data_IF_424972015238
#
_entry.id   IF_424972015238
#
_cell.length_a   1.000
_cell.length_b   1.000
_cell.length_c   1.000
_cell.angle_alpha   90.00
_cell.angle_beta   90.00
_cell.angle_gamma   90.00
#
_symmetry.space_group_name_H-M   'P 1'
#
loop_
_entity.id
_entity.type
_entity.pdbx_description
1 polymer ?
#
# COMPACT_ATOMS: atom_id res chain seq x y z
N UNK A 1 -3.00 -10.61 -1.06
CA UNK A 1 -3.90 -12.07 -1.26
C UNK A 1 -2.54 -13.02 -0.91
N UNK A 2 -1.84 -13.71 -2.19
CA UNK A 2 -0.32 -14.30 -2.04
C UNK A 2 1.19 -13.66 -1.42
N UNK A 3 0.78 -11.84 -1.77
CA UNK A 3 2.25 -10.86 -1.71
C UNK A 3 1.41 -10.12 -0.33
N UNK A 4 1.00 -10.75 0.50
CA UNK A 4 0.45 -9.46 1.67
C UNK A 4 1.53 -9.45 2.91
N UNK A 5 1.92 -8.41 3.65
CA UNK A 5 2.50 -8.39 4.48
C UNK A 5 2.10 -7.51 5.83
N UNK A 6 2.44 -7.54 6.57
CA UNK A 6 1.31 -6.87 7.59
C UNK A 6 2.82 -6.96 9.00
N UNK A 7 2.71 -5.92 9.66
CA UNK A 7 4.21 -5.54 10.20
C UNK A 7 3.23 -4.35 11.85
N UNK A 8 3.48 -4.76 13.29
CA UNK A 8 3.66 -4.30 14.49
C UNK A 8 4.25 -3.35 14.40
N UNK A 9 4.36 -2.08 14.50
CA UNK A 9 5.17 -1.17 14.63
C UNK A 9 5.11 -0.31 15.61
N UNK A 10 6.71 0.48 16.47
CA UNK A 10 6.53 1.38 17.16
C UNK A 10 5.68 2.91 16.75
N UNK A 11 4.81 3.10 17.46
CA UNK A 11 3.62 4.49 17.12
C UNK A 11 5.09 5.76 17.51
N UNK A 12 6.51 5.84 18.24
CA UNK A 12 7.29 6.47 18.75
C UNK A 12 7.98 6.56 17.41
N UNK A 13 8.21 5.66 16.47
CA UNK A 13 9.22 5.60 14.89
C UNK A 13 8.36 6.25 13.94
N UNK A 14 7.23 6.58 14.24
CA UNK A 14 6.54 7.69 13.04
C UNK A 14 6.18 7.11 12.15
N UNK A 15 6.09 8.03 10.91
CA UNK A 15 6.22 7.61 9.38
C UNK A 15 6.83 6.82 8.58
N UNK A 16 8.47 7.39 9.39
CA UNK A 16 9.44 6.94 9.07
C UNK A 16 9.77 5.12 8.85
N UNK A 17 9.41 4.64 9.67
CA UNK A 17 8.77 2.95 10.01
C UNK A 17 7.54 3.10 9.03
N UNK A 18 6.50 3.00 8.85
CA UNK A 18 5.61 2.83 8.19
C UNK A 18 6.20 3.10 6.64
N UNK A 19 6.82 3.74 6.19
CA UNK A 19 7.64 4.06 4.45
C UNK A 19 8.59 3.06 4.55
N UNK A 20 9.65 2.19 5.28
CA UNK A 20 10.45 1.44 5.83
C UNK A 20 9.63 0.06 5.38
N UNK A 21 8.50 0.15 6.31
CA UNK A 21 7.74 -1.17 5.92
C UNK A 21 6.97 -1.44 4.49
N UNK A 22 6.74 -0.36 3.78
CA UNK A 22 6.05 -0.75 2.55
C UNK A 22 7.00 -0.81 1.61
N UNK A 23 7.68 0.21 1.33
CA UNK A 23 9.08 -0.41 0.68
C UNK A 23 9.95 -1.63 0.73
N UNK A 24 9.71 -2.15 1.96
CA UNK A 24 10.61 -3.36 2.12
C UNK A 24 9.61 -4.74 1.61
N UNK A 25 8.11 -4.30 1.77
CA UNK A 25 6.91 -5.10 1.50
C UNK A 25 7.47 -5.69 -0.32
N UNK A 26 7.30 -4.39 -0.73
CA UNK A 26 7.35 -4.11 -1.78
C UNK A 26 8.57 -5.24 -2.67
N UNK A 27 9.75 -4.48 -2.14
CA UNK A 27 11.34 -5.21 -2.33
C UNK A 27 11.17 -6.68 -2.21
N UNK A 28 10.60 -7.07 -1.23
CA UNK A 28 10.31 -8.56 -0.92
C UNK A 28 9.48 -9.02 -1.83
N UNK A 29 8.50 -8.90 -2.00
CA UNK A 29 7.45 -9.03 -3.51
C UNK A 29 7.97 -9.36 -4.57
N UNK A 30 8.99 -7.95 -5.15
CA UNK A 30 10.13 -8.31 -6.62
C UNK A 30 8.99 -8.40 -7.62
N UNK A 31 9.14 -9.30 -8.64
CA UNK A 31 8.61 -9.79 -9.41
C UNK A 31 7.13 -10.71 -9.29
N UNK A 32 6.90 -11.28 -8.03
CA UNK A 32 6.07 -12.03 -7.89
C UNK A 32 4.69 -11.76 -8.06
N UNK A 33 4.35 -10.64 -7.72
CA UNK A 33 3.18 -9.73 -8.36
C UNK A 33 2.84 -8.90 -9.45
N UNK A 34 3.33 -9.93 -10.64
CA UNK A 34 3.60 -9.24 -11.86
C UNK A 34 3.21 -7.63 -11.81
N UNK A 35 4.65 -6.75 -11.81
CA UNK A 35 4.35 -5.43 -11.50
C UNK A 35 3.79 -4.82 -12.94
N UNK A 36 3.56 -3.65 -13.65
CA UNK A 36 3.37 -2.90 -12.50
C UNK A 36 2.27 -2.98 -11.54
N UNK A 37 2.61 -2.79 -10.46
CA UNK A 37 1.43 -3.16 -9.28
C UNK A 37 0.58 -1.91 -8.42
N UNK A 38 -0.12 -2.14 -8.13
CA UNK A 38 -0.94 -1.00 -7.10
C UNK A 38 -0.43 -1.25 -5.71
N UNK A 39 -0.20 -0.51 -4.73
CA UNK A 39 0.26 -0.94 -2.86
C UNK A 39 -1.01 -0.64 -2.45
N UNK A 40 -1.97 -0.77 -1.78
CA UNK A 40 -2.70 -0.71 -0.84
C UNK A 40 -1.88 -0.85 0.56
N UNK A 41 -2.25 0.28 1.69
CA UNK A 41 -1.72 0.12 2.92
C UNK A 41 -2.98 0.61 3.99
N UNK A 42 -2.82 -0.22 5.41
CA UNK A 42 -3.75 0.07 6.00
C UNK A 42 -2.84 0.38 7.08
N UNK A 43 -3.31 1.17 7.82
CA UNK A 43 -2.63 1.84 8.98
C UNK A 43 -3.47 1.66 9.76
N UNK A 44 -2.98 1.73 11.78
CA UNK A 44 -3.81 1.57 13.15
C UNK A 44 -5.14 0.54 12.34
N UNK A 45 -6.08 0.84 13.44
CA UNK A 45 -6.99 -0.19 13.55
C UNK A 45 -6.32 -1.33 14.52
N UNK A 46 -7.32 -2.85 15.01
CA UNK A 46 -6.11 -3.48 15.39
C UNK A 46 -5.36 -4.14 14.01
N UNK A 47 -4.91 -5.48 14.05
CA UNK A 47 -4.10 -6.16 13.47
C UNK A 47 -4.68 -6.45 11.88
N UNK A 48 -6.10 -6.99 12.26
CA UNK A 48 -6.88 -7.66 11.39
C UNK A 48 -7.84 -6.31 10.75
N UNK A 49 -7.82 -5.27 11.21
CA UNK A 49 -8.35 -4.09 10.80
C UNK A 49 -7.58 -3.42 9.75
N UNK A 50 -5.95 -3.34 9.94
CA UNK A 50 -5.06 -2.78 9.20
C UNK A 50 -5.24 -3.68 7.89
N UNK A 51 -5.02 -5.05 8.35
CA UNK A 51 -5.24 -5.89 6.77
C UNK A 51 -6.66 -5.31 5.92
N UNK A 52 -7.54 -5.59 6.87
CA UNK A 52 -9.12 -4.71 5.87
C UNK A 52 -8.70 -3.45 5.54
N UNK A 53 -8.02 -2.49 5.92
CA UNK A 53 -7.84 -0.91 5.45
C UNK A 53 -6.81 -1.73 4.18
N UNK A 54 -5.92 -1.97 3.97
CA UNK A 54 -4.95 -1.94 2.76
C UNK A 54 -5.62 -2.99 1.36
N UNK A 55 -6.86 -3.92 1.81
CA UNK A 55 -7.46 -4.29 0.73
C UNK A 55 -8.76 -2.83 0.97
N UNK A 56 -9.49 -2.60 1.51
CA UNK A 56 -10.40 -1.27 1.18
C UNK A 56 -9.75 -0.42 0.37
N UNK A 57 -8.25 -0.32 0.55
CA UNK A 57 -7.82 1.00 -0.25
C UNK A 57 -7.75 0.81 -1.55
N UNK A 58 -7.44 -0.44 -1.81
CA UNK A 58 -7.52 -0.43 -3.12
C UNK A 58 -8.79 -0.93 -4.04
N UNK A 59 -10.09 -0.90 -3.21
CA UNK A 59 -11.05 -0.33 -4.38
C UNK A 59 -11.40 1.31 -4.59
N UNK A 60 -10.52 2.41 -3.78
CA UNK A 60 -10.32 3.57 -4.42
C UNK A 60 -9.90 3.87 -5.94
N UNK A 61 -10.46 4.29 -6.76
CA UNK A 61 -10.29 4.42 -7.98
C UNK A 61 -8.81 5.24 -8.03
N UNK A 62 -7.83 4.55 -8.66
CA UNK A 62 -6.60 5.39 -8.67
C UNK A 62 -6.61 7.15 -9.49
N UNK A 63 -7.71 6.96 -10.31
CA UNK A 63 -7.55 8.95 -9.94
C UNK A 63 -8.51 10.01 -9.53
N UNK A 64 -8.41 9.40 -7.94
CA UNK A 64 -8.64 9.69 -6.65
C UNK A 64 -8.08 9.94 -5.89
N UNK A 65 -7.13 11.33 -5.65
CA UNK A 65 -6.27 11.46 -4.84
C UNK A 65 -7.07 11.05 -3.15
N UNK A 66 -6.28 10.75 -1.93
CA UNK A 66 -6.65 11.19 -1.13
C UNK A 66 -7.55 12.16 -0.58
N UNK A 67 -8.18 12.56 0.13
CA UNK A 67 -9.23 13.67 0.60
C UNK A 67 -8.25 14.27 1.91
N UNK A 68 -7.60 13.39 2.18
CA UNK A 68 -6.68 13.78 3.54
C UNK A 68 -5.02 14.46 3.23
N UNK A 69 -4.28 15.60 3.19
CA UNK A 69 -3.44 16.12 2.47
C UNK A 69 -2.50 15.35 2.77
N UNK A 70 -2.17 15.35 4.23
CA UNK A 70 -0.98 14.74 4.40
C UNK A 70 -0.55 13.12 4.06
N UNK A 71 -1.82 12.32 4.06
CA UNK A 71 -1.89 11.10 3.27
C UNK A 71 -2.00 10.90 1.97
N UNK A 72 -2.45 11.89 1.12
CA UNK A 72 -2.04 12.61 -0.34
C UNK A 72 -0.45 12.78 -0.87
N UNK A 73 0.39 13.35 0.13
CA UNK A 73 1.71 13.61 0.04
C UNK A 73 2.39 12.51 0.44
N UNK A 74 2.24 11.65 1.35
CA UNK A 74 3.05 9.76 1.66
C UNK A 74 2.82 9.23 0.66
N UNK A 75 1.50 9.16 -0.33
CA UNK A 75 0.89 8.32 -1.30
C UNK A 75 1.90 8.50 -2.25
N UNK A 76 2.03 9.77 -2.57
CA UNK A 76 3.06 10.47 -3.78
C UNK A 76 4.61 10.30 -3.46
N UNK A 77 4.82 10.47 -2.41
CA UNK A 77 6.38 10.30 -1.82
C UNK A 77 6.57 8.39 -1.78
N UNK A 78 5.57 7.68 -1.23
CA UNK A 78 6.39 6.57 -1.22
C UNK A 78 6.08 5.92 -2.81
N UNK A 79 4.80 5.95 -3.72
CA UNK A 79 5.08 5.63 -5.14
C UNK A 79 6.50 6.26 -5.84
N UNK A 80 7.10 7.20 -5.35
CA UNK A 80 8.61 8.18 -5.70
C UNK A 80 9.48 6.57 -5.22
N UNK A 81 9.60 6.19 -4.48
CA UNK A 81 10.36 5.14 -3.89
C UNK A 81 10.58 4.57 -3.92
N UNK A 82 9.05 3.68 -4.30
CA UNK A 82 8.81 2.31 -4.94
C UNK A 82 9.48 1.79 -6.41
N UNK A 83 9.30 3.65 -6.76
CA UNK A 83 9.61 2.99 -8.29
C UNK A 83 10.93 3.43 -8.57
N UNK A 84 11.67 4.10 -7.60
CA UNK A 84 13.06 4.41 -7.22
C UNK A 84 13.93 2.78 -7.09
N UNK A 85 12.93 2.06 -6.92
CA UNK A 85 13.79 0.56 -6.74
C UNK A 85 13.88 0.63 -7.92
N UNK A 86 13.68 0.30 -8.94
CA UNK A 86 13.87 -0.40 -10.36
C UNK A 86 13.64 -1.62 -10.70
N UNK A 87 12.52 -2.17 -10.02
CA UNK A 87 12.00 -3.50 -10.40
C UNK A 87 11.08 -3.79 -11.70
N UNK A 88 10.30 -2.24 -12.14
CA UNK A 88 9.82 -2.62 -13.48
C UNK A 88 8.82 -3.63 -13.57
N UNK A 89 8.42 -3.38 -15.09
CA UNK A 89 7.09 -4.66 -15.28
C UNK A 89 7.46 -5.83 -15.40
N UNK A 90 6.72 -6.38 -14.61
CA UNK A 90 7.54 -8.02 -14.86
C UNK A 90 8.39 -8.36 -13.96
N UNK A 91 9.21 -7.54 -13.19
CA UNK A 91 10.36 -7.71 -12.78
C UNK A 91 11.89 -7.35 -13.69
N UNK A 92 11.64 -7.12 -15.01
CA UNK A 92 12.35 -7.38 -15.70
C UNK A 92 13.61 -5.68 -16.02
N UNK A 93 12.96 -5.01 -14.87
CA UNK A 93 13.75 -3.42 -14.69
C UNK A 93 12.83 -2.41 -15.10
N UNK A 94 13.59 -1.15 -15.12
CA UNK A 94 12.56 -0.46 -15.87
C UNK A 94 12.32 0.66 -14.62
N UNK A 95 11.64 1.63 -14.74
CA UNK A 95 11.06 2.91 -14.01
C UNK A 95 9.81 3.14 -13.12
N UNK A 96 9.00 2.03 -13.81
CA UNK A 96 7.57 1.37 -13.18
C UNK A 96 7.14 0.37 -12.29
N UNK A 97 7.52 0.16 -11.27
CA UNK A 97 7.56 -0.73 -10.28
C UNK A 97 5.81 -0.47 -10.03
N UNK A 98 5.70 0.67 -9.56
CA UNK A 98 4.37 0.82 -9.17
C UNK A 98 3.50 1.70 -9.76
N UNK A 99 2.02 1.58 -9.83
CA UNK A 99 1.00 2.20 -10.76
C UNK A 99 0.31 3.75 -9.60
N UNK A 100 0.63 3.01 -8.43
CA UNK A 100 -0.15 3.83 -7.33
C UNK A 100 -0.05 3.32 -6.04
N UNK A 101 0.39 4.41 -5.27
CA UNK A 101 -0.28 4.20 -4.04
C UNK A 101 -1.53 4.53 -3.25
N UNK A 102 -1.91 3.53 -2.51
CA UNK A 102 -3.98 4.07 -1.78
C UNK A 102 -3.46 3.81 -0.25
N UNK A 103 -3.63 4.80 0.33
CA UNK A 103 -3.85 4.46 1.75
C UNK A 103 -5.01 4.57 2.84
N UNK A 104 -5.25 3.75 3.15
CA UNK A 104 -6.72 4.00 4.91
C UNK A 104 -5.73 4.01 5.84
N UNK A 105 -6.38 4.81 6.63
CA UNK A 105 -5.90 5.18 7.96
C UNK A 105 -6.91 5.26 8.77
N UNK A 106 -6.42 4.23 9.76
CA UNK A 106 -7.20 4.25 11.43
C UNK A 106 -7.09 4.57 12.62
N UNK A 107 -7.54 5.08 13.81
CA UNK A 107 -7.25 4.93 15.32
C UNK A 107 -6.54 3.82 16.07
N UNK A 108 -5.52 3.59 16.53
CA UNK A 108 -5.18 2.53 16.75
C UNK A 108 -4.80 2.79 18.18
N UNK A 109 -4.43 2.03 19.23
CA UNK A 109 -3.95 1.76 20.82
C UNK A 109 -2.83 2.37 20.52
N UNK A 110 -2.04 3.93 21.78
CA UNK A 110 -0.85 4.26 21.52
C UNK A 110 0.47 3.38 21.82
N UNK A 111 0.04 2.33 22.14
CA UNK A 111 1.36 1.34 22.29
C UNK A 111 1.56 0.28 21.03
N UNK A 112 0.44 0.47 20.00
CA UNK A 112 0.83 -0.47 18.93
C UNK A 112 0.71 0.29 17.86
N UNK A 113 0.65 0.12 16.48
CA UNK A 113 0.77 1.17 15.12
C UNK A 113 0.90 -0.61 14.07
N UNK A 114 -0.20 -1.02 13.94
CA UNK A 114 -0.75 -1.92 13.15
C UNK A 114 -0.80 -1.23 11.61
N UNK A 115 0.54 -2.26 10.71
CA UNK A 115 0.34 -1.34 9.07
C UNK A 115 0.43 -2.88 8.32
N UNK A 116 -0.37 -2.83 7.74
CA UNK A 116 -0.77 -4.12 6.59
C UNK A 116 -0.65 -3.70 5.21
N UNK A 117 0.28 -4.30 4.06
CA UNK A 117 0.39 -3.93 2.77
C UNK A 117 -0.22 -4.95 2.04
N UNK A 118 -0.64 -4.51 1.24
CA UNK A 118 -1.57 -5.75 0.00
C UNK A 118 -1.48 -4.98 -1.19
N UNK A 119 -0.76 -5.93 -2.20
CA UNK A 119 -0.37 -5.85 -3.20
C UNK A 119 -1.21 -6.19 -4.19
N UNK A 120 -1.54 -5.44 -5.51
CA UNK A 120 -2.67 -5.36 -6.37
C UNK A 120 -1.72 -6.02 -7.83
N UNK A 121 -1.74 -7.10 -8.15
CA UNK A 121 -1.37 -7.36 -9.60
C UNK A 121 -1.98 -6.45 -10.71
N UNK A 122 -1.25 -6.49 -12.33
CA UNK A 122 -2.28 -5.95 -13.36
C UNK A 122 -3.52 -6.50 -13.64
N UNK A 123 -3.57 -7.44 -13.03
CA UNK A 123 -4.97 -8.26 -13.50
C UNK A 123 -5.80 -7.66 -12.26
N UNK A 124 -6.26 -5.99 -12.06
CA UNK A 124 -7.37 -5.74 -11.68
C UNK A 124 -8.69 -6.56 -11.59
N UNK A 125 -9.08 -6.74 -10.98
CA UNK A 125 -10.53 -7.65 -11.02
C UNK A 125 -11.49 -7.00 -10.25
N UNK A 126 -12.25 -6.18 -10.60
CA UNK A 126 -13.57 -5.33 -9.59
C UNK A 126 -14.43 -4.79 -10.54
N UNK A 127 -15.66 -4.66 -9.77
CA UNK A 127 -16.76 -4.28 -10.48
C UNK A 127 -17.48 -3.40 -8.84
N UNK A 128 -18.07 -2.34 -9.41
CA UNK A 128 -18.63 -1.60 -9.10
C UNK A 128 -20.34 -2.11 -9.69
N UNK A 129 -21.55 -2.36 -8.65
CA UNK A 129 -22.52 -2.25 -8.74
C UNK A 129 -24.00 -1.36 -7.96
N UNK A 130 -24.30 -0.60 -9.17
CA UNK A 130 -25.44 0.52 -7.88
C UNK A 130 -26.50 0.12 -8.35
N UNK A 131 -27.68 -0.26 -7.42
CA UNK A 131 -28.61 -0.91 -6.91
C UNK A 131 -29.72 0.36 -7.14
N UNK A 132 -30.71 0.60 -8.07
CA UNK A 132 -31.45 1.83 -8.23
C UNK A 132 -33.03 0.88 -7.90
#
# INVERSE_FOLDING_TARGET
ENVSYLSMLDPANGIEDIKRVVIQAVKNAGRKPCPPIIVGVGVGGTMEKAAYFAKKALLRPLNLENPDPDLRLLEKELLEEINKLRIGPMGFGGKTTALGVLIEWGHCHTASLPVAVNIQCWALRRKTILFR
#
